data_IF_618716369563
#
_entry.id   IF_618716369563
#
_cell.length_a   1.000
_cell.length_b   1.000
_cell.length_c   1.000
_cell.angle_alpha   90.00
_cell.angle_beta   90.00
_cell.angle_gamma   90.00
#
_symmetry.space_group_name_H-M   'P 1'
#
loop_
_entity.id
_entity.type
_entity.pdbx_description
1 polymer ?
#
# COMPACT_ATOMS: atom_id res chain seq x y z
N UNK A 1 -16.07 -7.47 5.75
CA UNK A 1 -15.01 -6.01 6.43
C UNK A 1 -14.41 -6.05 5.36
N UNK A 2 -13.73 -4.72 4.99
CA UNK A 2 -12.71 -4.53 4.18
C UNK A 2 -11.32 -4.07 5.50
N UNK A 3 -10.15 -4.99 5.61
CA UNK A 3 -8.85 -4.50 6.37
C UNK A 3 -7.68 -4.13 5.21
N UNK A 4 -7.52 -2.42 5.10
CA UNK A 4 -6.44 -2.16 4.09
C UNK A 4 -4.65 -2.29 4.85
N UNK A 5 -3.91 -2.54 4.39
CA UNK A 5 -2.75 -2.81 5.10
C UNK A 5 -1.74 -1.97 4.27
N UNK A 6 -1.21 -0.66 4.35
CA UNK A 6 -0.78 0.30 3.79
C UNK A 6 0.96 0.33 4.37
N UNK A 7 2.03 0.56 3.26
CA UNK A 7 2.89 1.39 3.93
C UNK A 7 4.34 1.47 2.90
N UNK A 8 5.27 1.67 3.00
CA UNK A 8 6.43 2.00 1.93
C UNK A 8 7.04 0.81 1.31
N UNK A 9 7.91 0.23 0.31
CA UNK A 9 8.38 -1.04 -0.11
C UNK A 9 9.51 -0.73 1.08
N UNK A 10 9.08 -2.78 1.51
CA UNK A 10 9.97 -2.56 2.59
C UNK A 10 9.52 -2.87 3.58
N UNK A 11 8.19 -2.23 3.49
CA UNK A 11 7.80 -2.33 5.27
C UNK A 11 7.32 -3.18 6.05
N UNK A 12 7.10 -3.90 5.62
CA UNK A 12 6.90 -5.39 6.05
C UNK A 12 5.11 -5.73 6.18
N UNK A 13 4.25 -5.20 5.18
CA UNK A 13 2.88 -5.35 4.84
C UNK A 13 2.43 -6.34 4.52
N UNK A 14 3.19 -7.01 3.42
CA UNK A 14 3.06 -8.88 3.16
C UNK A 14 3.09 -9.46 3.92
N UNK A 15 3.90 -9.31 4.49
CA UNK A 15 4.13 -10.45 5.98
C UNK A 15 3.18 -10.06 7.31
N UNK A 16 2.81 -8.87 7.78
CA UNK A 16 1.76 -8.17 8.27
C UNK A 16 0.24 -8.98 7.91
N UNK A 17 0.08 -8.83 6.85
CA UNK A 17 -0.97 -9.20 6.07
C UNK A 17 -1.47 -10.57 6.23
N UNK A 18 -0.10 -11.28 5.97
CA UNK A 18 -0.37 -13.18 6.06
C UNK A 18 -0.65 -13.38 7.56
N UNK A 19 0.22 -12.91 8.42
CA UNK A 19 -0.19 -13.03 9.72
C UNK A 19 -1.47 -12.69 10.65
N UNK A 20 -1.84 -12.01 10.05
CA UNK A 20 -3.22 -11.20 10.59
C UNK A 20 -4.02 -12.24 9.88
N UNK A 21 -4.12 -12.49 8.55
CA UNK A 21 -5.06 -13.31 8.03
C UNK A 21 -5.08 -14.41 8.53
N UNK A 22 -3.74 -15.25 9.22
CA UNK A 22 -3.69 -16.88 10.11
C UNK A 22 -4.94 -16.34 11.72
N UNK A 23 -4.23 -15.47 12.19
CA UNK A 23 -4.44 -14.81 13.19
C UNK A 23 -6.14 -14.85 13.60
N UNK A 24 -6.39 -13.59 12.68
CA UNK A 24 -8.27 -13.91 12.61
C UNK A 24 -8.68 -14.76 11.77
N UNK A 25 -8.47 -15.49 10.69
CA UNK A 25 -9.15 -16.29 10.32
C UNK A 25 -9.73 -15.23 8.89
N UNK A 26 -9.09 -14.46 8.88
CA UNK A 26 -9.19 -13.60 7.40
C UNK A 26 -8.85 -13.82 6.44
N UNK A 27 -9.47 -13.64 5.36
CA UNK A 27 -9.05 -14.24 3.72
C UNK A 27 -8.12 -12.70 3.03
N UNK A 28 -6.87 -13.22 3.14
CA UNK A 28 -5.81 -12.44 2.52
C UNK A 28 -6.08 -12.21 0.53
N UNK A 29 -5.69 -10.62 0.56
CA UNK A 29 -5.58 -10.17 -1.03
C UNK A 29 -4.39 -9.51 -1.09
N UNK A 30 -3.52 -10.13 -1.54
CA UNK A 30 -2.06 -9.91 -1.90
C UNK A 30 -1.45 -8.72 -3.34
N UNK A 31 -0.85 -8.32 -3.28
CA UNK A 31 -0.94 -7.37 -4.58
C UNK A 31 -0.12 -8.57 -5.68
N UNK A 32 -0.97 -8.18 -6.93
CA UNK A 32 -0.50 -9.43 -7.76
C UNK A 32 0.81 -8.15 -9.01
N UNK A 33 2.17 -8.45 -8.80
CA UNK A 33 2.86 -7.91 -9.31
C UNK A 33 3.24 -8.11 -10.37
N UNK A 34 3.19 -9.76 -10.63
CA UNK A 34 4.11 -10.77 -11.69
C UNK A 34 3.26 -10.81 -12.88
N UNK A 35 2.89 -10.20 -13.51
CA UNK A 35 2.15 -10.07 -14.86
C UNK A 35 1.42 -8.60 -15.49
N UNK A 36 2.19 -7.38 -14.47
CA UNK A 36 1.78 -6.22 -15.28
C UNK A 36 3.28 -6.29 -16.54
N UNK A 37 2.05 -5.62 -17.90
CA UNK A 37 2.58 -5.67 -19.35
C UNK A 37 3.62 -4.54 -19.14
N UNK A 38 3.52 -3.74 -18.56
CA UNK A 38 4.29 -2.36 -19.07
C UNK A 38 5.44 -2.62 -17.98
N UNK A 39 5.47 -3.12 -17.11
CA UNK A 39 6.90 -3.39 -15.83
C UNK A 39 8.33 -3.61 -15.95
N UNK A 40 8.74 -4.17 -17.48
CA UNK A 40 9.68 -4.25 -17.94
C UNK A 40 9.86 -2.80 -18.66
N UNK A 41 9.20 -2.41 -19.30
CA UNK A 41 9.36 -1.49 -20.17
C UNK A 41 9.60 0.09 -19.62
N UNK A 42 8.68 0.27 -18.71
CA UNK A 42 8.78 1.15 -17.60
C UNK A 42 9.94 1.32 -16.96
N UNK A 43 10.45 0.26 -16.16
CA UNK A 43 12.46 0.54 -16.10
C UNK A 43 13.29 1.13 -17.20
N UNK A 44 12.95 0.73 -18.25
CA UNK A 44 13.65 1.09 -18.98
C UNK A 44 13.50 2.40 -19.90
N UNK A 45 12.30 2.76 -19.86
CA UNK A 45 11.83 4.50 -20.01
C UNK A 45 10.84 5.11 -19.04
N UNK A 46 11.14 5.30 -17.83
CA UNK A 46 10.19 5.62 -16.70
C UNK A 46 9.35 7.00 -17.22
N UNK A 47 9.60 8.24 -18.01
CA UNK A 47 8.33 8.84 -18.29
C UNK A 47 7.51 8.15 -19.30
N UNK A 48 8.05 7.35 -20.10
CA UNK A 48 7.54 6.97 -21.66
C UNK A 48 5.98 6.07 -20.89
N UNK A 49 6.42 5.41 -20.30
CA UNK A 49 5.41 4.48 -19.35
C UNK A 49 4.85 4.73 -18.16
N UNK A 50 5.46 5.12 -17.23
CA UNK A 50 4.69 5.64 -16.14
C UNK A 50 3.41 6.00 -15.93
N UNK A 51 2.75 6.91 -17.09
CA UNK A 51 0.96 6.24 -17.31
C UNK A 51 0.39 5.25 -17.20
N UNK A 52 0.89 4.52 -18.41
CA UNK A 52 0.54 2.97 -19.26
C UNK A 52 0.11 2.29 -17.64
N UNK A 53 1.41 1.76 -17.08
CA UNK A 53 1.62 1.01 -15.95
C UNK A 53 1.05 1.55 -14.26
N UNK A 54 0.61 3.09 -14.04
CA UNK A 54 -0.21 3.55 -13.22
C UNK A 54 -1.74 3.06 -13.62
N UNK A 55 -2.23 3.49 -14.62
CA UNK A 55 -3.50 3.03 -15.08
C UNK A 55 -3.53 1.49 -15.03
N UNK A 56 -2.77 0.69 -15.18
CA UNK A 56 -2.62 -0.91 -15.46
C UNK A 56 -3.03 -1.05 -14.16
N UNK A 57 -2.53 -0.65 -12.61
CA UNK A 57 -2.44 -1.14 -11.86
C UNK A 57 -3.67 -0.34 -10.99
N UNK A 58 -4.28 0.50 -10.98
CA UNK A 58 -5.62 1.51 -11.04
C UNK A 58 -6.45 0.58 -11.42
N UNK A 59 -6.61 -0.25 -12.48
CA UNK A 59 -7.95 -0.98 -12.93
C UNK A 59 -7.69 -1.97 -12.24
N UNK A 60 -6.42 -2.81 -12.04
CA UNK A 60 -6.43 -3.99 -11.07
C UNK A 60 -6.92 -4.24 -9.86
N UNK A 61 -6.28 -2.66 -9.10
CA UNK A 61 -6.55 -2.74 -7.51
C UNK A 61 -8.29 -2.45 -7.79
N UNK A 62 -9.08 -1.21 -8.59
CA UNK A 62 -10.48 -1.77 -8.39
C UNK A 62 -10.66 -2.54 -8.41
N UNK A 63 -10.66 -3.43 -9.70
CA UNK A 63 -11.18 -4.62 -9.48
C UNK A 63 -11.33 -5.45 -8.48
N UNK A 64 -9.93 -5.87 -7.48
CA UNK A 64 -9.70 -5.92 -6.65
C UNK A 64 -11.47 -5.22 -5.28
N UNK A 65 -11.13 -3.93 -5.60
CA UNK A 65 -11.94 -3.29 -4.21
C UNK A 65 -13.15 -3.81 -4.41
N UNK A 66 -13.61 -4.13 -5.85
CA UNK A 66 -14.92 -4.49 -6.09
C UNK A 66 -15.72 -5.70 -6.06
N UNK A 67 -14.51 -6.83 -5.83
CA UNK A 67 -14.43 -8.13 -5.53
C UNK A 67 -14.65 -8.34 -3.69
N UNK A 68 -14.15 -7.32 -3.28
CA UNK A 68 -14.09 -6.85 -1.69
C UNK A 68 -15.50 -6.32 -1.53
N UNK A 69 -15.82 -5.19 -2.01
CA UNK A 69 -16.95 -5.11 -1.49
C UNK A 69 -18.60 -5.64 -2.01
N UNK A 70 -18.36 -7.28 -2.67
CA UNK A 70 -19.04 -8.22 -2.75
C UNK A 70 -18.78 -9.27 -2.11
N UNK A 71 -18.02 -9.09 -1.33
CA UNK A 71 -17.86 -10.37 0.14
C UNK A 71 -18.56 -10.39 0.92
N UNK A 72 -19.08 -11.41 2.41
CA UNK A 72 -19.65 -11.65 3.11
C UNK A 72 -18.32 -11.90 4.31
N UNK A 73 -16.99 -12.13 3.57
CA UNK A 73 -15.70 -12.59 4.40
C UNK A 73 -15.33 -11.36 5.13
N UNK A 74 -14.43 -11.35 5.97
CA UNK A 74 -13.44 -10.05 6.11
C UNK A 74 -12.19 -10.46 5.25
N UNK A 75 -11.65 -9.46 4.57
CA UNK A 75 -10.88 -9.33 3.69
C UNK A 75 -9.79 -8.29 3.76
N UNK A 76 -8.47 -8.47 4.13
CA UNK A 76 -7.41 -7.73 4.60
C UNK A 76 -6.25 -7.76 3.60
N UNK A 77 -6.11 -6.28 2.78
CA UNK A 77 -6.04 -6.23 1.74
C UNK A 77 -4.25 -5.81 1.99
N UNK A 78 -2.91 -6.39 1.02
CA UNK A 78 -2.21 -5.63 1.42
C UNK A 78 -1.79 -4.93 0.10
N UNK A 79 -1.71 -3.68 0.09
CA UNK A 79 -2.01 -2.13 -0.54
C UNK A 79 -2.89 -2.32 -1.40
N UNK A 80 -3.82 -0.75 -1.12
CA UNK A 80 -4.88 -0.29 -1.32
C UNK A 80 -5.06 0.74 -2.56
N UNK A 81 -5.75 0.83 -3.44
CA UNK A 81 -6.24 1.56 -4.10
C UNK A 81 -5.38 2.74 -4.01
N UNK A 82 -5.79 3.41 -2.67
CA UNK A 82 -5.56 4.58 -2.21
C UNK A 82 -4.28 5.25 -2.67
N UNK A 83 -3.30 4.00 -2.54
CA UNK A 83 -1.84 4.24 -2.44
C UNK A 83 -1.26 4.57 -3.90
N UNK A 84 -1.57 3.71 -4.81
CA UNK A 84 -1.73 3.61 -6.18
C UNK A 84 -1.58 5.45 -6.45
N UNK A 85 -2.41 6.05 -6.16
CA UNK A 85 -2.68 7.67 -6.43
C UNK A 85 -2.22 8.67 -5.79
N UNK A 86 -2.12 8.68 -3.64
CA UNK A 86 -1.52 9.44 -2.98
C UNK A 86 -0.13 8.90 -3.28
N UNK A 87 0.36 8.08 -3.42
CA UNK A 87 1.79 7.64 -3.32
C UNK A 87 2.21 7.59 -4.84
N UNK A 88 2.52 6.52 -5.39
CA UNK A 88 2.57 6.21 -6.60
C UNK A 88 2.74 7.16 -7.49
N UNK A 89 1.38 7.63 -8.10
CA UNK A 89 1.36 8.41 -9.39
C UNK A 89 1.80 9.80 -8.36
N UNK A 90 1.55 10.21 -7.41
CA UNK A 90 2.02 11.75 -7.07
C UNK A 90 3.77 11.97 -6.78
N UNK A 91 3.75 11.17 -6.44
CA UNK A 91 5.43 10.92 -6.86
C UNK A 91 5.77 10.92 -8.37
N UNK A 92 5.50 9.90 -9.17
CA UNK A 92 5.87 10.29 -10.54
C UNK A 92 5.01 11.31 -10.94
N UNK A 93 4.38 11.93 -10.96
CA UNK A 93 4.17 13.57 -10.60
C UNK A 93 5.03 14.37 -10.40
N UNK A 94 5.28 14.48 -9.74
CA UNK A 94 7.01 15.17 -8.63
C UNK A 94 7.76 15.12 -9.41
N UNK A 95 8.34 14.03 -10.06
CA UNK A 95 9.23 13.61 -10.71
C UNK A 95 9.08 14.17 -11.96
N UNK A 96 8.05 14.37 -12.03
CA UNK A 96 8.15 15.04 -14.02
C UNK A 96 7.80 13.82 -15.11
N UNK A 97 7.90 12.67 -14.31
CA UNK A 97 7.37 11.47 -15.14
C UNK A 97 5.69 11.31 -15.73
N UNK A 98 4.93 12.29 -15.32
CA UNK A 98 3.43 12.21 -15.85
C UNK A 98 3.48 13.76 -16.35
N UNK A 99 2.74 13.97 -17.08
CA UNK A 99 2.11 15.61 -17.63
C UNK A 99 1.26 15.74 -16.40
N UNK A 100 1.12 17.14 -16.71
CA UNK A 100 -0.60 17.67 -15.91
C UNK A 100 -1.46 17.18 -16.45
N UNK A 101 -1.62 17.12 -17.74
CA UNK A 101 -3.02 16.33 -18.34
C UNK A 101 -2.87 14.66 -18.38
N UNK A 102 -1.69 14.25 -18.37
CA UNK A 102 -1.69 12.70 -17.75
C UNK A 102 -2.24 12.68 -16.24
N UNK A 103 -1.75 13.17 -15.25
CA UNK A 103 -1.95 13.52 -13.66
C UNK A 103 -3.36 13.58 -13.61
N UNK A 104 -3.89 14.75 -14.19
CA UNK A 104 -5.29 14.83 -13.68
C UNK A 104 -6.36 13.90 -14.65
N UNK A 105 -6.18 13.91 -16.01
CA UNK A 105 -7.00 12.03 -16.72
C UNK A 105 -6.65 11.38 -15.64
N UNK A 106 -5.46 10.77 -14.92
CA UNK A 106 -5.43 9.93 -13.92
C UNK A 106 -6.58 10.05 -12.97
N UNK A 107 -6.29 11.24 -12.25
CA UNK A 107 -7.41 11.62 -10.73
C UNK A 107 -8.89 11.62 -11.20
N UNK A 108 -9.32 12.13 -11.89
CA UNK A 108 -10.25 11.88 -12.95
C UNK A 108 -11.42 10.38 -12.45
N UNK A 109 -10.16 9.68 -13.15
CA UNK A 109 -10.44 7.85 -13.30
C UNK A 109 -10.48 7.69 -11.67
N UNK A 110 -10.13 7.67 -11.22
CA UNK A 110 -10.07 7.07 -9.78
C UNK A 110 -10.71 7.58 -8.85
N UNK A 111 -11.11 9.33 -8.99
CA UNK A 111 -12.35 9.75 -8.42
C UNK A 111 -13.82 9.12 -8.38
N UNK A 112 -14.01 8.86 -10.13
CA UNK A 112 -14.86 8.43 -10.60
C UNK A 112 -14.82 6.77 -10.24
N UNK A 113 -14.19 6.04 -10.24
CA UNK A 113 -14.30 4.58 -9.46
C UNK A 113 -14.29 4.72 -8.01
N UNK A 114 -13.92 5.32 -7.05
CA UNK A 114 -14.07 5.68 -5.29
C UNK A 114 -15.01 6.47 -4.84
N UNK A 115 -16.40 6.46 -6.45
CA UNK A 115 -17.53 6.85 -5.98
C UNK A 115 -18.61 5.99 -5.58
N UNK A 116 -17.91 4.67 -6.48
CA UNK A 116 -18.56 3.27 -6.27
C UNK A 116 -18.38 2.61 -5.31
N UNK A 117 -16.96 2.95 -4.76
CA UNK A 117 -16.95 1.65 -3.28
C UNK A 117 -16.28 2.38 -2.18
N UNK A 118 -16.81 1.55 -1.19
CA UNK A 118 -16.33 2.44 0.06
C UNK A 118 -14.92 2.30 0.49
N UNK A 119 -14.35 2.88 1.37
CA UNK A 119 -13.22 2.95 1.83
C UNK A 119 -12.74 1.66 2.53
N UNK A 120 -11.98 1.26 3.24
CA UNK A 120 -11.68 -0.36 4.31
C UNK A 120 -12.45 0.79 5.97
N UNK A 121 -12.66 -0.33 5.96
CA UNK A 121 -13.45 0.00 7.74
C UNK A 121 -11.97 0.33 8.51
N UNK A 122 -10.74 -0.39 8.23
CA UNK A 122 -9.87 -0.58 8.76
C UNK A 122 -8.57 0.15 7.78
N UNK A 123 -8.19 1.02 8.27
CA UNK A 123 -6.32 0.90 7.92
C UNK A 123 -5.36 0.94 8.53
N UNK A 124 -4.82 0.08 8.15
CA UNK A 124 -3.06 -0.27 9.11
C UNK A 124 -1.92 0.27 8.88
N UNK A 125 -1.39 1.61 8.84
CA UNK A 125 -0.51 2.16 8.36
C UNK A 125 0.86 1.91 8.57
N UNK A 126 1.60 0.77 7.78
CA UNK A 126 3.37 0.87 8.73
C UNK A 126 4.03 2.06 8.13
N UNK A 127 4.26 2.57 9.16
CA UNK A 127 5.43 4.04 9.10
C UNK A 127 6.32 3.31 9.31
N UNK A 128 7.55 3.38 8.26
CA UNK A 128 9.36 3.17 8.52
C UNK A 128 9.92 4.34 8.29
N UNK A 129 11.00 3.90 9.05
CA UNK A 129 12.12 4.92 8.49
C UNK A 129 12.79 4.34 7.25
N UNK A 130 13.64 5.65 6.56
CA UNK A 130 14.28 4.56 5.49
C UNK A 130 15.72 3.60 5.22
N UNK A 131 16.23 3.65 6.55
CA UNK A 131 17.14 2.85 7.10
C UNK A 131 16.41 1.33 7.10
N UNK A 132 15.68 1.58 7.87
CA UNK A 132 14.97 0.05 7.85
C UNK A 132 14.34 -0.61 6.91
N UNK A 133 13.56 0.42 5.79
CA UNK A 133 12.45 0.06 4.43
C UNK A 133 14.13 -0.52 3.25
N UNK A 134 15.14 -0.01 3.40
CA UNK A 134 16.74 -0.45 2.37
C UNK A 134 17.06 -1.77 3.35
N UNK A 135 17.18 -1.65 4.42
CA UNK A 135 17.43 -2.84 4.95
C UNK A 135 16.70 -4.33 4.46
N UNK A 136 15.43 -3.81 4.84
CA UNK A 136 14.47 -4.87 4.77
C UNK A 136 14.70 -5.49 2.76
N UNK A 137 14.65 -4.19 1.84
CA UNK A 137 14.51 -4.38 0.43
C UNK A 137 16.01 -5.45 -0.04
N UNK A 138 17.15 -4.87 0.58
CA UNK A 138 17.88 -5.69 0.46
C UNK A 138 18.46 -7.57 1.00
N UNK A 139 17.46 -7.22 2.13
CA UNK A 139 17.26 -8.60 2.70
C UNK A 139 16.23 -9.75 2.15
N UNK A 140 15.24 -8.88 1.37
CA UNK A 140 13.93 -9.68 0.36
C UNK A 140 15.02 -9.97 -0.61
N UNK A 141 15.77 -8.91 -1.74
CA UNK A 141 17.02 -9.52 -2.76
C UNK A 141 16.30 -9.87 -4.13
N UNK A 142 15.09 -8.80 -4.63
CA UNK A 142 14.29 -8.49 -5.52
C UNK A 142 15.42 -7.88 -6.44
N UNK A 143 15.62 -8.62 -7.87
CA UNK A 143 16.57 -7.72 -8.85
C UNK A 143 15.76 -6.21 -9.11
N UNK A 144 14.40 -6.36 -9.74
CA UNK A 144 13.74 -5.24 -9.70
C UNK A 144 13.98 -3.99 -8.87
N UNK A 145 14.12 -4.18 -7.69
CA UNK A 145 14.21 -3.66 -6.37
C UNK A 145 15.76 -3.06 -6.35
N UNK A 146 16.43 -3.39 -6.39
CA UNK A 146 18.42 -2.89 -6.30
C UNK A 146 18.21 -1.58 -6.79
N UNK A 147 17.69 -1.16 -8.06
CA UNK A 147 17.55 -0.47 -8.67
C UNK A 147 16.92 1.36 -7.64
N UNK A 148 15.87 0.86 -6.82
CA UNK A 148 15.21 1.83 -6.30
C UNK A 148 16.26 2.53 -5.45
N UNK A 149 16.34 4.24 -5.85
CA UNK A 149 17.02 5.07 -5.00
C UNK A 149 16.87 5.65 -3.83
N UNK A 150 17.28 6.25 -2.87
CA UNK A 150 16.87 6.62 -1.45
C UNK A 150 16.19 8.03 -1.71
N UNK A 151 16.42 8.33 -2.54
CA UNK A 151 15.54 9.45 -2.76
C UNK A 151 14.18 9.13 -3.26
N UNK A 152 14.19 7.90 -3.93
CA UNK A 152 12.78 7.56 -4.44
C UNK A 152 11.79 7.12 -3.19
N UNK A 153 12.77 6.46 -2.07
CA UNK A 153 12.09 6.30 -1.00
C UNK A 153 11.66 7.00 -0.15
N UNK A 154 12.07 8.17 -0.09
CA UNK A 154 12.09 9.03 0.46
C UNK A 154 11.15 10.03 -0.02
N UNK A 155 11.22 10.31 -1.29
CA UNK A 155 9.69 10.92 -1.85
C UNK A 155 8.45 10.35 -1.62
N UNK A 156 8.33 8.83 -1.37
CA UNK A 156 7.66 7.70 -1.21
C UNK A 156 6.99 8.29 0.19
N UNK A 157 7.72 8.01 0.76
CA UNK A 157 7.54 8.57 2.50
C UNK A 157 6.54 9.93 2.92
N UNK A 158 7.49 10.96 2.27
CA UNK A 158 6.52 12.11 2.26
C UNK A 158 5.42 12.16 1.54
N UNK A 159 4.58 11.48 0.29
CA UNK A 159 3.85 11.64 0.24
C UNK A 159 2.94 10.64 1.18
N UNK A 160 3.01 9.48 1.48
CA UNK A 160 2.50 9.05 2.65
C UNK A 160 2.18 9.67 4.12
N UNK A 161 3.07 10.47 4.26
CA UNK A 161 2.78 11.13 5.74
C UNK A 161 2.08 12.48 5.27
N UNK A 162 1.90 12.89 3.74
CA UNK A 162 0.90 13.79 3.77
C UNK A 162 -0.49 13.41 3.55
N UNK A 163 -0.57 11.95 3.33
CA UNK A 163 -1.97 11.22 2.61
C UNK A 163 -2.47 11.14 3.82
N UNK A 164 -1.50 10.14 5.11
CA UNK A 164 -2.15 9.89 6.38
C UNK A 164 -2.80 10.76 7.14
N UNK A 165 -1.78 12.46 7.60
CA UNK A 165 -2.25 13.10 7.76
C UNK A 165 -3.69 13.77 7.17
N UNK A 166 -4.50 13.75 6.13
CA UNK A 166 -5.53 13.98 5.70
C UNK A 166 -6.71 12.95 5.32
N UNK A 167 -6.12 11.89 6.18
CA UNK A 167 -6.68 10.69 5.96
C UNK A 167 -7.87 10.53 7.51
N UNK A 168 -9.28 10.67 7.22
CA UNK A 168 -10.74 10.95 7.50
C UNK A 168 -11.43 9.31 8.02
N UNK A 169 -11.03 8.31 7.37
CA UNK A 169 -11.33 6.72 7.57
C UNK A 169 -10.46 6.35 9.40
N UNK A 170 -11.16 5.11 9.39
CA UNK A 170 -10.45 4.57 10.93
C UNK A 170 -8.53 4.02 10.76
N UNK A 171 -7.83 4.73 11.19
CA UNK A 171 -6.55 4.18 11.20
C UNK A 171 -6.09 3.78 12.17
N UNK A 172 -5.10 2.69 12.38
CA UNK A 172 -3.79 2.19 12.98
C UNK A 172 -2.49 2.50 12.27
N UNK A 173 -1.83 3.78 12.87
CA UNK A 173 -0.52 3.40 12.36
C UNK A 173 0.57 2.46 13.85
N UNK A 174 1.37 1.88 12.47
CA UNK A 174 2.36 0.75 13.51
C UNK A 174 3.58 1.64 13.16
N UNK A 175 4.13 2.17 14.14
CA UNK A 175 6.11 2.61 13.64
C UNK A 175 6.43 1.28 13.85
N UNK A 176 7.26 0.69 12.36
CA UNK A 176 7.80 -0.26 12.68
C UNK A 176 9.78 -0.60 12.51
N UNK A 177 10.17 0.58 12.87
CA UNK A 177 11.57 0.86 13.22
C UNK A 177 12.22 0.03 14.80
N UNK A 178 10.89 0.22 15.61
CA UNK A 178 11.35 -0.46 16.73
C UNK A 178 11.19 -1.64 17.16
N UNK A 179 10.55 -2.63 16.37
CA UNK A 179 9.45 -3.96 16.23
C UNK A 179 9.78 -4.81 15.45
N UNK A 180 9.51 -5.73 15.85
CA UNK A 180 9.70 -7.11 14.95
C UNK A 180 8.84 -8.09 15.18
N UNK A 181 7.52 -7.65 14.57
CA UNK A 181 6.48 -8.40 14.54
C UNK A 181 6.74 -9.85 13.98
N UNK A 182 7.73 -10.11 13.08
CA UNK A 182 7.64 -11.26 12.47
C UNK A 182 8.10 -12.28 13.26
N UNK A 183 9.21 -12.00 14.05
CA UNK A 183 10.15 -13.06 14.82
C UNK A 183 9.82 -12.65 16.52
N UNK A 184 9.18 -11.69 17.02
CA UNK A 184 8.82 -11.64 18.34
C UNK A 184 7.22 -11.66 18.57
N UNK A 185 6.83 -12.29 19.40
CA UNK A 185 5.57 -12.43 19.35
C UNK A 185 4.70 -11.17 20.41
N UNK A 186 5.45 -10.62 21.22
CA UNK A 186 4.84 -9.89 22.04
C UNK A 186 4.55 -8.64 20.83
N UNK A 187 5.28 -8.31 20.25
CA UNK A 187 5.03 -6.92 19.33
C UNK A 187 4.37 -7.40 18.24
N UNK A 188 4.14 -8.69 17.73
CA UNK A 188 2.63 -9.15 16.72
C UNK A 188 1.53 -8.69 17.76
N UNK A 189 1.76 -9.38 19.33
CA UNK A 189 0.37 -9.36 20.20
C UNK A 189 -0.13 -7.71 20.34
N UNK A 190 1.09 -6.84 20.43
CA UNK A 190 0.31 -5.49 20.86
C UNK A 190 0.19 -4.72 19.54
N UNK A 191 0.46 -5.31 18.25
CA UNK A 191 -0.60 -4.99 16.89
C UNK A 191 -1.71 -5.51 17.16
N UNK A 192 -2.28 -6.58 17.26
CA UNK A 192 -3.43 -7.36 17.68
C UNK A 192 -4.24 -6.65 18.36
N UNK A 193 -3.88 -6.72 20.18
CA UNK A 193 -4.59 -6.06 20.69
C UNK A 193 -5.17 -4.28 20.22
N UNK A 194 -4.50 -3.55 19.51
CA UNK A 194 -4.75 -2.23 19.18
C UNK A 194 -5.61 -2.48 18.20
N UNK A 195 -5.65 -3.68 17.37
CA UNK A 195 -6.79 -3.70 16.17
C UNK A 195 -8.40 -4.33 16.85
N UNK A 196 -7.74 -4.88 17.29
CA UNK A 196 -9.38 -5.33 18.75
C UNK A 196 -9.89 -4.17 19.17
N UNK A 197 -8.84 -3.12 19.77
CA UNK A 197 -9.24 -2.67 20.54
C UNK A 197 -10.35 -1.35 20.00
N UNK A 198 -9.83 -1.45 18.50
CA UNK A 198 -10.67 -0.25 17.43
C UNK A 198 -11.45 -0.82 16.56
N UNK A 199 -11.60 -2.62 16.31
CA UNK A 199 -12.77 -2.96 15.22
C UNK A 199 -13.80 -3.44 16.73
N UNK A 200 -13.25 -3.92 17.87
CA UNK A 200 -14.43 -5.11 18.68
C UNK A 200 -14.65 -4.25 19.66
N UNK A 201 -13.75 -2.56 20.33
CA UNK A 201 -14.49 -2.26 21.24
C UNK A 201 -13.47 -2.63 22.79
N UNK A 202 -12.52 -3.79 22.71
CA UNK A 202 -11.87 -4.43 23.66
C UNK A 202 -11.17 -3.26 24.36
N UNK A 203 -11.27 -3.33 25.44
CA UNK A 203 -10.45 -1.88 26.15
C UNK A 203 -9.43 -3.59 27.20
#
# INVERSE_FOLDING_TARGET
>A
MHIGVAGNIGSGKTTLTRMLAEHYGWKPQFESVTYNPYLEDYYKDIPRWSYNLETYFLAQRFRDVLEISKSKETIIQDRTISEGVYIFVANNYEMGNLSDRDYQTYMQLFELMMSTVKQPDLLIYLKSGIEHLVANIQKRGREYEQSISIEYLDGLNRHYEQWISKYTGPLLIVETDNIDFKNNPEDFAAITDRIDAQLFGLF
#
